data_IF_320414945375
#
_entry.id   IF_320414945375
#
_cell.length_a   1.000
_cell.length_b   1.000
_cell.length_c   1.000
_cell.angle_alpha   90.00
_cell.angle_beta   90.00
_cell.angle_gamma   90.00
#
_symmetry.space_group_name_H-M   'P 1'
#
loop_
_entity.id
_entity.type
_entity.pdbx_description
1 polymer ?
#
# COMPACT_ATOMS: atom_id res chain seq x y z
N UNK A 1 -13.37 -16.50 -15.38
CA UNK A 1 -12.20 -15.96 -14.96
C UNK A 1 -12.13 -14.32 -15.41
N UNK A 2 -11.69 -14.09 -16.77
CA UNK A 2 -11.25 -12.63 -16.86
C UNK A 2 -12.00 -11.55 -16.38
N UNK A 3 -13.57 -11.88 -16.11
CA UNK A 3 -13.93 -10.68 -15.55
C UNK A 3 -13.55 -10.72 -13.90
N UNK A 4 -13.44 -11.65 -13.16
CA UNK A 4 -13.33 -11.14 -11.85
C UNK A 4 -11.49 -11.16 -11.62
N UNK A 5 -10.71 -10.94 -12.77
CA UNK A 5 -9.58 -10.21 -12.72
C UNK A 5 -9.70 -9.11 -12.97
N UNK A 6 -10.09 -8.45 -14.10
CA UNK A 6 -10.73 -7.05 -14.20
C UNK A 6 -11.50 -6.09 -12.90
N UNK A 7 -12.05 -6.96 -12.74
CA UNK A 7 -12.63 -6.51 -11.02
C UNK A 7 -11.55 -5.78 -9.96
N UNK A 8 -11.01 -7.10 -9.72
CA UNK A 8 -9.36 -6.56 -8.78
C UNK A 8 -8.44 -5.77 -8.74
N UNK A 9 -7.96 -5.60 -10.60
CA UNK A 9 -7.48 -4.42 -10.97
C UNK A 9 -8.21 -3.03 -10.69
N UNK A 10 -9.29 -3.10 -11.08
CA UNK A 10 -10.09 -1.61 -10.91
C UNK A 10 -9.83 -1.20 -9.55
N UNK A 11 -10.52 -2.36 -8.30
CA UNK A 11 -10.49 -1.97 -7.00
C UNK A 11 -9.28 -1.86 -6.60
N UNK A 12 -8.21 -2.39 -7.31
CA UNK A 12 -6.35 -2.29 -6.60
C UNK A 12 -6.19 -0.86 -7.24
N UNK A 13 -7.00 -0.45 -8.32
CA UNK A 13 -6.34 0.86 -8.92
C UNK A 13 -6.95 2.24 -7.98
N UNK A 14 -8.41 1.98 -7.70
CA UNK A 14 -8.80 2.69 -6.80
C UNK A 14 -8.59 2.35 -5.61
N UNK A 15 -7.96 1.42 -4.91
CA UNK A 15 -6.97 1.77 -3.67
C UNK A 15 -5.47 2.82 -3.92
N UNK A 16 -4.72 2.36 -4.96
CA UNK A 16 -3.92 3.13 -5.50
C UNK A 16 -3.84 4.63 -5.60
N UNK A 17 -5.16 5.30 -6.30
CA UNK A 17 -5.68 6.59 -6.25
C UNK A 17 -5.63 7.03 -4.68
N UNK A 18 -6.63 6.00 -4.31
CA UNK A 18 -6.75 6.55 -2.23
C UNK A 18 -5.41 6.72 -1.54
N UNK A 19 -4.17 5.85 -2.03
CA UNK A 19 -2.89 6.18 -1.49
C UNK A 19 -2.30 7.27 -1.55
N UNK A 20 -2.64 7.36 -3.23
CA UNK A 20 -1.33 8.48 -4.05
C UNK A 20 -1.86 9.60 -3.02
N UNK A 21 -3.20 9.87 -3.33
CA UNK A 21 -3.55 10.87 -2.27
C UNK A 21 -3.96 11.10 -1.19
N UNK A 22 -3.20 9.77 -0.32
CA UNK A 22 -3.13 9.98 1.10
C UNK A 22 -1.55 10.59 1.86
N UNK A 23 -0.74 10.45 0.60
CA UNK A 23 0.53 11.17 0.41
C UNK A 23 0.57 12.37 1.03
N UNK A 24 -0.54 13.23 0.63
CA UNK A 24 -0.95 14.50 0.46
C UNK A 24 -1.78 14.93 2.70
N UNK A 25 -2.35 14.16 2.56
CA UNK A 25 -2.87 14.02 3.73
C UNK A 25 -1.74 13.70 5.24
N UNK A 26 -0.93 12.65 4.57
CA UNK A 26 -0.06 12.32 5.79
C UNK A 26 1.12 13.91 5.72
N UNK A 27 1.42 13.91 5.02
CA UNK A 27 2.48 15.52 5.15
C UNK A 27 1.86 16.20 5.73
N UNK A 28 0.27 16.73 5.68
CA UNK A 28 -0.46 17.92 6.30
C UNK A 28 -0.35 17.15 7.55
N UNK A 29 -0.37 16.36 8.11
CA UNK A 29 -0.33 15.77 9.19
C UNK A 29 0.83 15.67 9.99
N UNK A 30 2.08 16.04 9.44
CA UNK A 30 2.99 16.07 9.87
C UNK A 30 3.32 17.20 10.46
N UNK A 31 2.53 17.95 10.34
CA UNK A 31 2.19 19.71 10.43
C UNK A 31 2.21 19.83 11.83
N UNK A 32 0.87 19.07 12.65
CA UNK A 32 0.69 19.29 13.74
C UNK A 32 1.09 17.58 15.11
N UNK A 33 1.53 16.68 14.34
CA UNK A 33 1.35 15.49 15.46
C UNK A 33 2.50 14.63 14.58
N UNK A 34 3.11 14.03 15.75
CA UNK A 34 4.06 13.07 14.89
C UNK A 34 3.78 11.82 14.90
N UNK A 35 4.87 11.36 13.71
CA UNK A 35 4.90 10.32 12.66
C UNK A 35 4.22 9.03 13.61
N UNK A 36 4.72 8.24 14.34
CA UNK A 36 3.75 7.81 15.26
C UNK A 36 2.41 7.87 16.13
N UNK A 37 2.41 8.81 16.42
CA UNK A 37 0.91 9.67 16.73
C UNK A 37 -0.43 9.44 15.77
N UNK A 38 0.00 10.09 14.53
CA UNK A 38 -0.42 9.45 13.38
C UNK A 38 -0.87 8.70 12.99
N UNK A 39 0.14 7.43 12.80
CA UNK A 39 0.18 6.09 12.40
C UNK A 39 -1.16 5.26 13.10
N UNK A 40 -0.50 5.71 14.51
CA UNK A 40 -1.50 5.14 15.94
C UNK A 40 -3.32 5.43 15.56
N UNK A 41 -3.65 6.65 15.43
CA UNK A 41 -4.65 7.60 15.28
C UNK A 41 -5.09 6.97 13.71
N UNK A 42 -4.91 6.46 13.12
CA UNK A 42 -5.14 6.48 11.04
C UNK A 42 -5.61 4.96 11.64
N UNK A 43 -4.56 4.03 12.08
CA UNK A 43 -4.94 2.76 12.05
C UNK A 43 -5.68 2.20 13.38
N UNK A 44 -5.78 2.73 14.20
CA UNK A 44 -7.10 2.19 15.29
C UNK A 44 -8.77 3.17 14.12
N UNK A 45 -8.31 3.92 13.93
CA UNK A 45 -10.00 4.84 13.02
C UNK A 45 -10.00 3.51 12.02
N UNK A 46 -9.11 2.98 11.22
CA UNK A 46 -9.14 1.82 10.17
C UNK A 46 -9.78 0.66 10.60
N UNK A 47 -9.32 0.20 11.88
CA UNK A 47 -10.29 -0.42 12.88
C UNK A 47 -11.40 -0.66 12.61
N UNK A 48 -11.49 0.61 13.57
CA UNK A 48 -12.50 0.82 13.94
C UNK A 48 -13.80 1.02 12.91
N UNK A 49 -13.80 1.42 11.91
CA UNK A 49 -14.64 1.38 10.19
C UNK A 49 -14.81 -0.05 10.08
N UNK A 50 -13.88 -1.04 10.47
CA UNK A 50 -13.96 -2.10 10.14
C UNK A 50 -15.14 -3.17 10.90
N UNK A 51 -14.93 -2.85 12.26
CA UNK A 51 -16.12 -3.55 13.11
C UNK A 51 -17.48 -3.85 12.67
N UNK A 52 -18.09 -2.97 11.96
CA UNK A 52 -19.75 -2.63 11.52
C UNK A 52 -19.27 -4.04 10.28
N UNK A 53 -18.59 -3.96 9.89
CA UNK A 53 -18.62 -5.21 8.44
C UNK A 53 -18.38 -6.40 9.20
N UNK A 54 -17.39 -6.61 10.17
CA UNK A 54 -17.02 -7.71 10.64
C UNK A 54 -17.91 -8.19 11.66
N UNK A 55 -18.86 -7.69 12.28
CA UNK A 55 -19.92 -8.26 13.12
C UNK A 55 -21.24 -8.21 12.26
N UNK A 56 -21.52 -7.25 10.98
CA UNK A 56 -22.59 -7.53 10.33
C UNK A 56 -22.58 -8.27 9.12
N UNK A 57 -22.10 -8.60 8.57
CA UNK A 57 -21.48 -9.33 6.82
C UNK A 57 -21.30 -11.01 7.81
N UNK A 58 -22.43 -11.73 7.21
CA UNK A 58 -21.89 -13.30 7.71
C UNK A 58 -21.27 -13.53 6.90
N UNK A 59 -19.96 -14.25 6.17
CA UNK A 59 -19.00 -14.98 5.64
C UNK A 59 -20.14 -16.14 4.79
N UNK A 60 -20.32 -15.46 3.76
CA UNK A 60 -21.38 -16.23 2.52
C UNK A 60 -19.99 -16.84 1.99
N UNK A 61 -18.83 -16.55 1.86
CA UNK A 61 -18.15 -16.88 0.55
C UNK A 61 -18.36 -18.77 0.29
N UNK A 62 -18.48 -18.89 -0.83
CA UNK A 62 -18.58 -20.53 -1.08
C UNK A 62 -17.15 -21.59 -0.73
N UNK A 63 -15.99 -20.90 0.08
CA UNK A 63 -15.35 -21.52 0.36
C UNK A 63 -15.72 -21.53 2.03
N UNK A 64 -15.65 -22.59 2.58
CA UNK A 64 -16.17 -23.27 3.76
C UNK A 64 -15.27 -22.19 4.50
N UNK A 65 -15.82 -21.59 5.51
CA UNK A 65 -14.77 -20.96 6.90
C UNK A 65 -13.91 -22.36 6.91
N UNK A 66 -13.17 -22.12 6.30
CA UNK A 66 -11.87 -23.23 6.84
C UNK A 66 -12.10 -22.32 8.40
N UNK A 67 -12.22 -23.49 9.22
CA UNK A 67 -12.07 -23.73 10.89
C UNK A 67 -11.35 -22.97 11.04
N UNK A 68 -11.47 -21.24 11.59
CA UNK A 68 -10.33 -20.00 11.05
C UNK A 68 -9.41 -20.78 12.07
N UNK A 69 -8.46 -21.84 11.78
CA UNK A 69 -7.61 -21.60 12.30
C UNK A 69 -6.93 -20.49 12.93
N UNK A 70 -7.92 -20.01 14.10
CA UNK A 70 -7.32 -18.48 14.91
C UNK A 70 -6.23 -18.32 15.50
N UNK A 71 -5.06 -19.39 15.30
CA UNK A 71 -4.05 -19.34 15.63
C UNK A 71 -3.23 -19.09 14.22
N UNK A 72 -3.57 -19.47 13.06
CA UNK A 72 -3.43 -18.98 11.51
C UNK A 72 -3.71 -17.01 11.63
N UNK A 73 -4.77 -17.28 11.89
CA UNK A 73 -5.56 -15.31 11.72
C UNK A 73 -4.83 -14.26 12.85
N UNK A 74 -4.54 -15.17 13.83
CA UNK A 74 -3.88 -14.65 14.92
C UNK A 74 -2.55 -13.96 14.66
N UNK A 75 -1.50 -15.15 14.43
CA UNK A 75 -0.35 -14.91 13.75
C UNK A 75 0.18 -14.19 13.16
N UNK A 76 -0.81 -14.42 11.73
CA UNK A 76 -0.68 -14.03 10.36
C UNK A 76 -0.99 -12.81 9.97
N UNK A 77 -1.75 -12.55 10.70
CA UNK A 77 -2.86 -10.93 10.82
C UNK A 77 -1.56 -10.35 11.92
N UNK A 78 -1.35 -10.52 12.69
CA UNK A 78 -0.23 -10.03 13.88
C UNK A 78 1.36 -9.85 12.89
N UNK A 79 1.34 -10.74 12.40
CA UNK A 79 2.48 -10.65 11.17
C UNK A 79 2.53 -9.44 10.21
N UNK A 80 1.26 -9.28 9.70
CA UNK A 80 1.21 -8.60 8.60
C UNK A 80 1.16 -7.16 9.10
N UNK A 81 0.10 -7.40 10.09
CA UNK A 81 0.69 -5.69 10.76
C UNK A 81 1.63 -5.29 11.58
N UNK A 82 2.58 -6.30 11.74
CA UNK A 82 4.29 -6.00 12.31
C UNK A 82 5.14 -5.56 10.62
N UNK A 83 4.76 -6.18 9.51
CA UNK A 83 5.11 -5.71 8.39
C UNK A 83 4.48 -4.10 7.82
N UNK A 84 3.40 -4.29 8.33
CA UNK A 84 2.32 -2.82 8.20
C UNK A 84 3.10 -1.61 8.56
N UNK A 85 3.12 -1.92 10.00
CA UNK A 85 3.94 -0.82 11.07
C UNK A 85 5.09 -0.77 10.68
N UNK A 86 6.05 -1.65 10.38
CA UNK A 86 7.34 -0.83 9.59
C UNK A 86 7.48 -0.01 8.39
N UNK A 87 6.19 -0.35 7.32
CA UNK A 87 6.18 0.11 6.11
C UNK A 87 6.14 1.29 6.23
N UNK A 88 4.49 1.33 6.85
CA UNK A 88 4.02 2.42 7.69
C UNK A 88 4.40 3.52 8.49
N UNK A 89 5.93 3.06 9.49
CA UNK A 89 6.67 3.54 10.28
C UNK A 89 7.55 4.50 9.66
N UNK A 90 8.63 3.78 8.78
CA UNK A 90 9.60 4.41 8.15
C UNK A 90 9.18 5.20 6.86
N UNK A 91 8.23 5.36 6.29
CA UNK A 91 7.13 5.70 5.68
C UNK A 91 6.55 7.34 6.30
N UNK A 92 6.13 7.00 7.02
CA UNK A 92 5.52 8.08 7.75
C UNK A 92 6.82 9.25 8.51
N UNK A 93 7.99 8.57 9.11
CA UNK A 93 9.37 9.01 9.51
C UNK A 93 9.60 9.75 8.23
N UNK A 94 10.02 8.89 7.19
CA UNK A 94 10.74 9.74 5.59
C UNK A 94 9.96 10.72 5.74
N UNK A 95 8.15 11.06 5.68
CA UNK A 95 7.97 12.04 5.03
C UNK A 95 7.95 13.53 5.81
N UNK A 96 8.64 13.39 7.12
CA UNK A 96 9.17 14.58 8.06
C UNK A 96 9.93 15.51 7.01
N UNK A 97 10.52 14.49 6.24
CA UNK A 97 12.06 15.10 5.70
C UNK A 97 12.22 14.53 4.39
N UNK A 98 10.95 14.62 3.59
CA UNK A 98 10.67 14.34 1.97
C UNK A 98 9.56 14.82 1.47
N UNK A 99 9.33 15.19 0.19
CA UNK A 99 7.81 15.59 -0.55
C UNK A 99 6.83 14.19 -0.79
N UNK A 100 6.02 14.48 -0.85
CA UNK A 100 5.04 13.46 -0.94
C UNK A 100 5.27 12.69 -2.52
N UNK A 101 5.59 13.36 -3.26
CA UNK A 101 5.74 12.79 -4.49
C UNK A 101 6.45 11.73 -4.51
N UNK A 102 8.12 12.72 -3.90
CA UNK A 102 8.99 11.53 -3.60
C UNK A 102 8.73 10.54 -2.79
N UNK A 103 7.99 10.11 -1.58
CA UNK A 103 7.80 9.36 -0.66
C UNK A 103 7.21 8.29 -1.67
N UNK A 104 5.81 8.74 -2.53
CA UNK A 104 5.03 7.96 -3.25
C UNK A 104 6.34 7.25 -4.00
N UNK A 105 7.12 8.15 -4.83
CA UNK A 105 8.21 7.26 -5.74
C UNK A 105 9.18 5.92 -5.24
N UNK A 106 10.07 6.39 -4.29
CA UNK A 106 10.58 5.47 -3.20
C UNK A 106 9.82 4.54 -2.46
N UNK A 107 8.18 4.83 -2.51
CA UNK A 107 7.62 3.60 -1.70
C UNK A 107 7.25 2.49 -2.34
N UNK A 108 6.98 3.03 -3.78
CA UNK A 108 6.31 1.98 -5.37
C UNK A 108 7.65 1.56 -5.50
N UNK A 109 8.80 1.48 -5.70
CA UNK A 109 9.87 0.47 -5.57
C UNK A 109 10.01 -0.65 -4.95
N UNK A 110 8.77 -0.84 -4.22
CA UNK A 110 8.49 -1.91 -4.02
C UNK A 110 7.80 -2.72 -5.30
N UNK A 111 7.30 -2.27 -6.36
CA UNK A 111 6.99 -2.74 -7.51
C UNK A 111 8.33 -3.84 -8.32
N UNK A 112 9.43 -3.85 -7.79
CA UNK A 112 10.52 -4.31 -8.26
C UNK A 112 10.72 -5.13 -7.26
N UNK A 113 10.77 -5.05 -5.90
CA UNK A 113 11.14 -5.53 -4.75
C UNK A 113 10.33 -7.18 -4.68
N UNK A 114 9.16 -6.51 -4.76
CA UNK A 114 7.91 -8.02 -5.06
C UNK A 114 7.96 -9.12 -5.80
N UNK A 115 8.36 -8.82 -6.84
CA UNK A 115 8.57 -10.03 -8.10
C UNK A 115 10.26 -10.44 -7.74
N UNK A 116 10.93 -9.74 -7.37
CA UNK A 116 12.30 -10.58 -6.92
C UNK A 116 12.02 -11.73 -5.31
N UNK A 117 11.66 -10.23 -4.58
CA UNK A 117 11.87 -11.19 -3.35
C UNK A 117 10.54 -12.74 -3.03
N UNK A 118 9.46 -12.52 -4.65
CA UNK A 118 8.47 -13.29 -5.15
C UNK A 118 9.64 -14.82 -5.50
N UNK A 119 10.51 -14.44 -6.27
CA UNK A 119 11.30 -15.58 -6.92
C UNK A 119 11.72 -16.74 -5.50
N UNK A 120 12.84 -15.97 -4.75
CA UNK A 120 13.49 -16.29 -3.46
C UNK A 120 11.87 -17.12 -2.67
N UNK A 121 10.93 -16.93 -3.05
CA UNK A 121 9.90 -17.73 -2.31
C UNK A 121 9.24 -18.59 -3.17
N UNK A 122 9.86 -18.83 -4.15
CA UNK A 122 9.34 -19.95 -5.23
C UNK A 122 8.33 -19.88 -5.84
N UNK A 123 7.92 -18.14 -5.64
CA UNK A 123 6.88 -17.93 -6.54
C UNK A 123 7.27 -18.12 -8.32
N UNK A 124 6.35 -18.31 -9.18
CA UNK A 124 6.67 -17.81 -10.51
C UNK A 124 5.92 -16.98 -11.05
N UNK A 125 6.74 -15.80 -11.35
CA UNK A 125 6.00 -14.42 -12.07
C UNK A 125 5.94 -14.93 -13.71
N UNK A 126 4.63 -13.98 -14.50
CA UNK A 126 4.51 -14.03 -15.61
C UNK A 126 5.83 -13.24 -16.00
N UNK A 127 6.27 -13.55 -17.86
CA UNK A 127 7.22 -13.02 -18.18
C UNK A 127 6.73 -11.62 -18.22
N UNK A 128 5.82 -11.38 -18.78
CA UNK A 128 4.86 -10.08 -18.50
C UNK A 128 5.20 -8.91 -17.44
N UNK A 129 5.64 -9.20 -16.20
CA UNK A 129 5.77 -8.63 -15.29
C UNK A 129 7.30 -7.69 -15.21
N UNK A 130 8.04 -8.83 -15.96
CA UNK A 130 9.33 -8.03 -15.92
C UNK A 130 9.29 -6.64 -16.82
N UNK A 131 8.76 -6.75 -18.17
CA UNK A 131 9.12 -5.52 -18.91
C UNK A 131 8.21 -4.82 -18.29
N UNK A 132 6.66 -5.10 -17.69
CA UNK A 132 5.95 -3.84 -16.67
C UNK A 132 6.75 -3.26 -15.35
N UNK A 133 7.15 -4.22 -14.99
CA UNK A 133 8.69 -4.05 -14.15
C UNK A 133 9.23 -2.82 -13.83
N UNK A 134 10.24 -3.17 -15.53
CA UNK A 134 11.23 -1.82 -15.88
C UNK A 134 10.50 -0.44 -16.40
N UNK A 135 9.65 -0.71 -17.09
CA UNK A 135 8.82 0.46 -17.37
C UNK A 135 8.05 1.70 -15.92
N UNK A 136 7.70 0.45 -15.00
CA UNK A 136 7.29 1.33 -13.97
C UNK A 136 8.70 2.13 -13.51
N UNK A 137 9.25 1.40 -12.79
CA UNK A 137 10.70 2.03 -12.81
C UNK A 137 11.70 3.00 -13.48
N UNK A 138 11.58 3.08 -14.73
CA UNK A 138 11.87 4.08 -15.64
C UNK A 138 10.65 5.58 -15.76
N UNK A 139 9.33 4.90 -15.45
CA UNK A 139 8.56 5.88 -15.14
C UNK A 139 8.75 6.49 -13.65
N UNK A 140 9.07 6.03 -12.79
CA UNK A 140 8.94 6.39 -11.52
C UNK A 140 10.43 6.95 -11.56
N UNK A 141 11.70 6.73 -12.19
CA UNK A 141 13.15 7.47 -12.24
C UNK A 141 12.95 8.95 -12.96
N UNK A 142 11.61 9.43 -14.08
CA UNK A 142 11.44 9.96 -14.69
C UNK A 142 10.85 11.06 -13.76
N UNK A 143 9.75 10.72 -13.07
CA UNK A 143 8.57 11.42 -12.58
C UNK A 143 9.01 11.47 -10.75
N UNK A 144 10.35 11.47 -10.39
CA UNK A 144 10.86 11.79 -9.31
C UNK A 144 12.51 12.19 -9.28
N UNK A 145 13.21 11.88 -10.13
CA UNK A 145 14.62 12.79 -10.18
C UNK A 145 14.29 14.11 -11.08
N UNK A 146 14.66 14.97 -10.39
CA UNK A 146 14.67 16.32 -10.63
C UNK A 146 16.06 16.90 -10.94
N UNK A 147 16.90 18.02 -11.10
CA UNK A 147 18.02 18.00 -11.60
C UNK A 147 18.96 17.47 -10.24
N UNK A 148 18.49 17.39 -9.08
CA UNK A 148 19.91 16.86 -8.17
C UNK A 148 19.49 15.51 -7.53
N UNK A 149 20.13 14.45 -7.69
CA UNK A 149 19.40 13.26 -7.38
C UNK A 149 20.44 13.17 -5.76
N UNK A 150 19.85 14.12 -4.77
CA UNK A 150 20.44 13.79 -3.58
C UNK A 150 19.61 12.90 -2.75
N UNK A 151 20.18 12.07 -2.69
CA UNK A 151 19.35 10.85 -1.07
C UNK A 151 19.68 11.68 -0.22
N UNK A 152 18.45 11.69 0.86
CA UNK A 152 17.91 12.69 1.83
C UNK A 152 17.82 11.59 3.11
N UNK A 153 18.25 11.90 3.90
CA UNK A 153 17.05 10.75 5.40
C UNK A 153 16.65 10.59 5.31
N UNK A 154 14.96 11.17 4.76
CA UNK A 154 13.72 10.90 4.73
C UNK A 154 13.63 9.69 3.71
N UNK A 155 14.73 9.60 2.70
CA UNK A 155 14.47 9.20 1.61
C UNK A 155 14.78 7.94 1.87
N UNK A 156 16.14 7.08 2.78
CA UNK A 156 16.33 6.16 3.50
C UNK A 156 15.06 5.42 4.34
N UNK A 157 14.77 6.27 5.15
CA UNK A 157 13.72 5.52 5.64
C UNK A 157 12.37 5.11 5.31
N UNK A 158 12.45 5.98 4.03
CA UNK A 158 10.98 5.45 3.12
C UNK A 158 11.92 4.16 2.02
N UNK A 159 12.89 3.91 1.60
CA UNK A 159 13.59 3.19 0.86
C UNK A 159 13.14 1.43 2.09
N UNK A 160 13.97 1.88 3.31
CA UNK A 160 13.58 1.00 3.88
C UNK A 160 11.88 0.88 4.61
N UNK A 161 11.14 1.13 4.71
CA UNK A 161 9.91 1.10 4.44
C UNK A 161 9.22 0.29 3.27
N UNK A 162 9.86 0.57 2.10
CA UNK A 162 9.55 -0.22 0.90
C UNK A 162 9.72 -1.20 1.23
N UNK A 163 10.59 -2.21 1.59
CA UNK A 163 11.28 -3.96 1.62
C UNK A 163 10.03 -4.21 2.64
N UNK A 164 9.92 -3.59 3.84
CA UNK A 164 8.49 -3.74 4.97
C UNK A 164 6.82 -3.49 3.63
N UNK A 165 6.91 -3.08 2.94
CA UNK A 165 5.74 -2.74 1.98
C UNK A 165 5.26 -3.97 0.90
N UNK A 166 7.24 -5.01 0.21
CA UNK A 166 7.53 -5.96 -0.04
C UNK A 166 6.43 -7.20 0.46
N UNK A 167 7.31 -7.31 1.71
CA UNK A 167 7.12 -8.05 2.78
C UNK A 167 5.70 -8.36 3.13
N UNK A 168 4.85 -7.21 3.43
CA UNK A 168 3.72 -7.08 3.28
C UNK A 168 2.03 -7.47 2.58
N UNK A 169 3.06 -7.22 1.22
CA UNK A 169 1.77 -7.53 -0.13
C UNK A 169 2.42 -9.12 -0.04
N UNK A 170 3.45 -9.62 0.26
CA UNK A 170 3.60 -11.03 0.09
C UNK A 170 2.86 -12.11 1.00
N UNK A 171 2.86 -11.20 2.30
CA UNK A 171 2.01 -11.92 3.97
C UNK A 171 0.40 -11.89 3.12
N UNK A 172 0.30 -10.47 2.96
CA UNK A 172 -1.22 -10.07 2.61
C UNK A 172 -1.82 -11.55 1.24
N UNK A 173 -1.51 -11.56 0.49
CA UNK A 173 -0.66 -12.83 -0.54
C UNK A 173 -1.20 -14.06 -0.52
N UNK A 174 -1.00 -14.28 0.94
CA UNK A 174 -0.54 -15.44 1.68
C UNK A 174 -1.64 -15.77 2.35
N UNK A 175 -2.28 -15.05 2.98
CA UNK A 175 -3.04 -14.81 3.74
C UNK A 175 -4.53 -14.79 3.69
N UNK A 176 -4.90 -13.70 2.85
CA UNK A 176 -6.28 -13.26 2.20
C UNK A 176 -6.66 -14.38 1.46
N UNK A 177 -6.14 -15.79 0.81
CA UNK A 177 -6.28 -16.97 0.32
C UNK A 177 -7.32 -18.36 1.10
N UNK A 178 -6.63 -17.85 2.14
CA UNK A 178 -6.65 -18.89 3.62
C UNK A 178 -7.47 -18.29 4.91
N UNK A 179 -7.66 -17.40 4.93
CA UNK A 179 -8.24 -16.62 6.01
C UNK A 179 -9.18 -15.51 5.68
N UNK A 180 -10.50 -14.90 6.56
CA UNK A 180 -11.24 -14.11 6.02
C UNK A 180 -10.79 -12.86 5.93
N UNK A 181 -10.77 -11.61 4.90
CA UNK A 181 -9.88 -10.45 4.51
C UNK A 181 -10.36 -9.84 5.63
N UNK A 182 -11.52 -9.50 5.80
CA UNK A 182 -11.72 -8.57 6.92
C UNK A 182 -11.22 -8.99 8.42
N UNK A 183 -11.08 -9.85 8.73
CA UNK A 183 -10.44 -10.39 9.92
C UNK A 183 -8.51 -10.00 9.89
N UNK A 184 -8.34 -10.38 8.76
CA UNK A 184 -7.33 -10.01 8.51
C UNK A 184 -6.86 -8.69 8.49
N UNK A 185 -7.43 -7.86 7.77
CA UNK A 185 -7.69 -6.01 7.63
C UNK A 185 -7.71 -5.48 9.36
N UNK A 186 -8.59 -6.01 9.62
CA UNK A 186 -8.85 -5.39 11.20
C UNK A 186 -7.64 -5.99 12.55
N UNK A 187 -7.28 -7.41 12.26
CA UNK A 187 -6.10 -7.94 13.10
C UNK A 187 -4.51 -7.00 12.99
N UNK A 188 -4.40 -6.81 11.50
CA UNK A 188 -3.42 -6.08 11.41
C UNK A 188 -3.38 -4.59 11.32
N UNK A 189 -4.41 -3.93 11.51
CA UNK A 189 -4.71 -2.41 12.06
C UNK A 189 -4.65 -2.33 13.44
N UNK A 190 -5.18 -3.16 14.20
CA UNK A 190 -4.84 -2.94 15.39
C UNK A 190 -3.72 -3.34 15.86
N UNK A 191 -2.96 -4.44 15.52
CA UNK A 191 -1.58 -4.85 16.04
C UNK A 191 -0.95 -3.33 15.30
N UNK A 192 -0.69 -2.91 13.83
CA UNK A 192 0.16 -1.53 13.63
C UNK A 192 -0.66 -0.16 14.77
N UNK A 193 -1.67 -0.01 14.62
CA UNK A 193 -1.72 1.08 15.68
C UNK A 193 -1.36 0.68 17.22
N UNK A 194 -1.69 -0.31 17.92
CA UNK A 194 -0.80 -0.78 19.02
C UNK A 194 0.48 -0.75 19.15
N UNK A 195 1.20 -1.29 18.23
CA UNK A 195 3.13 -0.94 18.16
C UNK A 195 3.21 0.73 17.80
N UNK A 196 2.45 1.31 16.78
CA UNK A 196 2.27 3.09 17.09
C UNK A 196 2.27 3.58 18.17
N UNK A 197 1.46 3.20 18.60
CA UNK A 197 1.03 3.93 19.96
C UNK A 197 2.21 3.82 21.19
N UNK A 198 2.37 2.22 21.32
CA UNK A 198 3.68 2.44 22.49
C UNK A 198 4.33 2.88 21.88
N UNK A 199 5.20 3.04 20.94
CA UNK A 199 6.90 4.01 20.22
C UNK A 199 5.95 5.53 20.49
N UNK A 200 4.61 5.87 20.26
CA UNK A 200 4.89 7.09 20.40
C UNK A 200 4.36 8.19 21.59
N UNK A 201 3.86 6.68 22.52
CA UNK A 201 3.85 7.03 23.89
C UNK A 201 5.46 7.15 24.53
N UNK A 202 6.32 6.54 23.84
CA UNK A 202 7.77 6.98 24.52
C UNK A 202 8.29 8.32 23.41
N UNK A 203 8.45 8.67 22.51
CA UNK A 203 9.21 9.42 21.93
C UNK A 203 8.60 10.64 21.26
N UNK A 204 7.22 10.83 21.23
CA UNK A 204 6.45 11.64 21.11
C UNK A 204 5.33 12.30 22.33
N UNK A 205 5.40 13.78 21.98
CA UNK A 205 4.55 14.44 22.93
C UNK A 205 3.21 14.60 22.08
N UNK A 206 2.09 13.32 22.89
CA UNK A 206 0.47 13.77 22.46
C UNK A 206 0.01 14.18 23.16
N UNK A 207 -0.59 15.20 22.08
CA UNK A 207 -1.63 16.42 22.81
C UNK A 207 -2.99 16.55 22.21
N UNK A 208 -4.09 16.10 23.01
CA UNK A 208 -5.50 16.19 22.36
C UNK A 208 -5.86 17.39 21.00
N UNK A 209 -5.43 18.45 21.62
CA UNK A 209 -5.63 19.27 20.38
C UNK A 209 -4.75 19.34 19.25
N UNK A 210 -3.41 19.19 19.22
CA UNK A 210 -2.77 18.61 17.58
C UNK A 210 -3.49 17.39 17.33
N UNK A 211 -4.01 16.78 18.02
CA UNK A 211 -4.63 15.40 17.47
C UNK A 211 -6.16 16.21 16.74
N UNK A 212 -6.81 16.95 17.22
CA UNK A 212 -8.07 17.73 16.63
C UNK A 212 -7.69 18.65 15.35
N UNK A 213 -6.41 19.08 15.59
CA UNK A 213 -5.68 20.02 14.20
C UNK A 213 -5.29 19.02 13.18
N UNK A 214 -4.99 18.17 13.33
CA UNK A 214 -4.75 17.12 12.11
C UNK A 214 -5.73 15.98 12.35
N UNK A 215 -7.37 16.28 12.36
CA UNK A 215 -8.59 15.30 12.24
C UNK A 215 -8.42 14.88 10.85
N UNK A 216 -8.08 15.92 10.13
CA UNK A 216 -8.87 16.09 8.45
C UNK A 216 -7.81 14.93 7.92
N UNK A 217 -6.66 14.74 7.95
CA UNK A 217 -5.43 14.09 7.84
C UNK A 217 -6.02 12.50 8.44
N UNK A 218 -6.26 12.17 9.46
CA UNK A 218 -6.90 11.07 10.85
C UNK A 218 -7.81 11.02 9.93
N UNK A 219 -8.43 11.90 9.64
CA UNK A 219 -10.22 10.88 8.85
C UNK A 219 -9.76 10.16 7.90
N UNK A 220 -8.96 10.61 6.48
CA UNK A 220 -8.47 10.61 5.62
C UNK A 220 -8.03 9.13 5.90
N UNK A 221 -6.72 9.89 6.31
CA UNK A 221 -6.02 8.51 6.64
C UNK A 221 -6.37 6.88 6.85
N UNK A 222 -7.40 7.34 8.39
CA UNK A 222 -7.90 5.90 8.58
C UNK A 222 -9.11 5.42 7.97
N UNK A 223 -10.24 6.34 7.81
CA UNK A 223 -11.27 5.41 6.96
C UNK A 223 -11.19 4.95 5.21
N UNK A 224 -10.54 6.25 4.60
CA UNK A 224 -10.27 6.34 3.41
C UNK A 224 -8.72 5.04 2.79
N UNK A 225 -8.06 5.61 3.37
CA UNK A 225 -6.63 4.73 3.08
C UNK A 225 -6.48 3.52 3.84
N UNK A 226 -6.81 3.48 5.36
CA UNK A 226 -6.62 1.72 6.03
C UNK A 226 -8.21 1.28 6.31
N UNK A 227 -8.97 1.97 6.46
CA UNK A 227 -10.37 1.45 6.00
C UNK A 227 -10.92 0.73 5.11
N UNK A 228 -10.94 1.56 3.63
CA UNK A 228 -11.14 1.13 2.76
C UNK A 228 -10.07 0.72 1.78
N UNK A 229 -8.71 1.43 1.53
CA UNK A 229 -7.78 1.12 0.32
C UNK A 229 -6.84 -0.40 0.35
N UNK A 230 -6.49 -0.39 1.84
CA UNK A 230 -6.11 -2.01 2.76
C UNK A 230 -7.08 -2.87 2.39
N UNK A 231 -8.20 -2.69 2.75
CA UNK A 231 -9.09 -3.69 2.25
C UNK A 231 -9.49 -4.02 1.54
N UNK A 232 -9.79 -3.39 0.77
CA UNK A 232 -9.66 -3.36 -1.03
C UNK A 232 -8.08 -4.43 -1.52
N UNK A 233 -7.17 -4.06 -1.16
CA UNK A 233 -6.25 -4.84 -1.42
C UNK A 233 -6.08 -6.05 -0.60
N UNK A 234 -6.38 -6.36 0.74
CA UNK A 234 -6.31 -7.65 1.26
C UNK A 234 -7.35 -8.73 0.35
N UNK A 235 -8.42 -7.88 -0.07
CA UNK A 235 -9.77 -8.96 -1.13
C UNK A 235 -9.31 -9.00 -2.22
N UNK A 236 -8.78 -8.08 -2.75
CA UNK A 236 -8.16 -8.20 -4.50
C UNK A 236 -6.95 -9.69 -4.32
N UNK A 237 -5.84 -9.59 -3.43
CA UNK A 237 -4.62 -10.21 -3.29
C UNK A 237 -5.38 -11.65 -3.08
N UNK A 238 -6.75 -11.45 -2.92
CA UNK A 238 -7.34 -13.39 -2.98
C UNK A 238 -7.14 -14.17 -4.09
N UNK A 239 -7.00 -13.50 -5.22
CA UNK A 239 -6.92 -14.32 -6.60
C UNK A 239 -6.39 -13.07 -7.56
N UNK A 240 -5.92 -11.83 -6.99
CA UNK A 240 -4.16 -11.41 -8.04
C UNK A 240 -3.44 -12.06 -7.51
N UNK A 241 -2.12 -12.23 -8.02
CA UNK A 241 -0.49 -12.57 -8.17
C UNK A 241 -0.52 -11.34 -7.29
N UNK A 242 0.25 -11.43 -6.30
CA UNK A 242 1.48 -10.71 -5.42
C UNK A 242 2.57 -9.23 -6.70
N UNK A 243 2.74 -10.16 -7.48
CA UNK A 243 3.69 -9.56 -8.16
C UNK A 243 3.07 -8.28 -9.64
N UNK A 244 1.67 -8.86 -9.68
CA UNK A 244 0.98 -8.01 -10.45
C UNK A 244 0.12 -7.38 -9.94
N UNK A 245 -0.45 -7.34 -8.52
CA UNK A 245 -1.06 -6.39 -7.44
C UNK A 245 0.06 -5.31 -7.40
N UNK A 246 1.32 -5.60 -7.09
CA UNK A 246 2.27 -4.43 -6.72
C UNK A 246 1.96 -3.63 -7.90
N UNK A 247 2.40 -3.90 -9.31
CA UNK A 247 2.10 -3.08 -10.59
C UNK A 247 1.10 -1.77 -10.64
N UNK A 248 -0.13 -2.76 -10.28
CA UNK A 248 -1.06 -1.83 -10.28
C UNK A 248 -1.34 -0.68 -8.72
N UNK A 249 -0.64 -1.15 -7.77
CA UNK A 249 -1.03 -0.27 -6.68
C UNK A 249 0.58 0.64 -6.84
N UNK A 250 1.41 0.28 -7.51
CA UNK A 250 2.85 1.38 -8.03
C UNK A 250 2.21 2.61 -8.58
N UNK A 251 1.20 2.49 -9.39
CA UNK A 251 0.47 3.80 -9.72
C UNK A 251 0.06 4.61 -8.71
N UNK A 252 -0.01 4.38 -7.03
CA UNK A 252 0.11 5.88 -6.01
C UNK A 252 0.84 6.67 -6.56
N UNK A 253 2.50 6.43 -6.97
CA UNK A 253 2.75 7.46 -7.01
C UNK A 253 2.62 8.48 -7.90
N UNK A 254 1.90 8.03 -9.53
CA UNK A 254 1.31 8.97 -10.21
C UNK A 254 0.05 9.96 -9.68
N UNK A 255 -0.47 9.12 -8.98
CA UNK A 255 -1.83 9.75 -8.03
C UNK A 255 -1.41 10.95 -6.77
N UNK A 256 -0.44 10.58 -5.83
CA UNK A 256 0.71 11.15 -5.36
C UNK A 256 1.27 12.34 -6.00
N UNK A 257 1.90 12.57 -7.55
CA UNK A 257 2.67 13.55 -7.66
C UNK A 257 1.42 14.36 -8.16
N UNK A 258 -0.18 14.08 -8.77
CA UNK A 258 -1.21 14.85 -9.35
C UNK A 258 -1.41 15.50 -7.95
N UNK A 259 -1.65 14.90 -6.62
CA UNK A 259 -2.06 15.47 -5.64
C UNK A 259 -1.17 16.17 -5.03
N UNK A 260 0.31 16.04 -4.99
CA UNK A 260 1.30 17.12 -4.77
C UNK A 260 0.97 18.51 -5.42
N UNK A 261 0.54 17.99 -6.87
CA UNK A 261 1.08 19.67 -7.84
C UNK A 261 -0.49 20.29 -7.68
N UNK A 262 -1.35 19.71 -7.46
CA UNK A 262 -2.90 20.36 -7.23
C UNK A 262 -2.80 20.82 -5.32
N UNK A 263 -2.39 20.50 -4.72
CA UNK A 263 -3.02 20.67 -3.14
C UNK A 263 -1.80 20.92 -2.99
N UNK A 264 -0.09 20.82 -2.48
CA UNK A 264 0.99 21.00 -2.13
C UNK A 264 1.67 22.60 -3.38
N UNK A 265 1.53 22.14 -3.87
CA UNK A 265 2.10 23.37 -5.28
C UNK A 265 3.44 22.60 -5.55
N UNK A 266 3.21 21.54 -5.13
CA UNK A 266 4.48 20.40 -5.84
C UNK A 266 4.93 21.22 -7.61
N UNK A 267 6.06 20.81 -7.97
CA UNK A 267 6.17 21.11 -9.42
C UNK A 267 6.08 19.51 -10.44
N UNK A 268 4.99 19.40 -11.43
CA UNK A 268 5.05 18.63 -12.14
C UNK A 268 5.30 19.07 -13.61
N UNK A 269 6.40 19.06 -13.78
CA UNK A 269 7.25 19.42 -15.70
C UNK A 269 7.20 18.33 -16.77
N UNK A 270 7.10 18.72 -17.54
CA UNK A 270 7.10 17.93 -18.35
C UNK A 270 7.73 16.07 -18.83
N UNK A 271 8.92 16.39 -17.86
CA UNK A 271 9.60 14.95 -17.57
C UNK A 271 8.52 14.36 -16.67
N UNK A 272 7.77 14.59 -15.44
CA UNK A 272 6.89 13.91 -14.75
C UNK A 272 5.91 13.45 -15.09
N UNK A 273 5.54 14.28 -16.56
CA UNK A 273 4.46 13.52 -17.20
C UNK A 273 4.51 12.26 -17.86
N UNK A 274 6.00 12.49 -19.04
CA UNK A 274 5.96 11.35 -19.51
C UNK A 274 6.65 9.76 -18.56
N UNK A 275 6.93 10.39 -16.93
CA UNK A 275 7.11 9.61 -16.05
C UNK A 275 6.04 8.87 -15.59
N UNK A 276 5.02 9.78 -15.65
CA UNK A 276 3.28 9.42 -15.50
C UNK A 276 3.15 8.22 -16.54
N UNK A 277 3.03 8.61 -17.89
CA UNK A 277 2.91 7.75 -18.47
C UNK A 277 3.39 6.53 -19.21
N UNK A 278 4.50 6.51 -18.93
CA UNK A 278 5.86 5.13 -18.97
C UNK A 278 4.55 4.29 -17.72
N UNK A 279 4.67 4.89 -16.46
CA UNK A 279 3.63 3.76 -15.30
C UNK A 279 2.67 3.18 -15.68
N UNK A 280 1.55 3.91 -16.69
CA UNK A 280 0.07 3.97 -16.73
C UNK A 280 0.78 2.76 -18.40
N UNK A 281 1.91 3.11 -18.89
CA UNK A 281 1.61 1.89 -20.12
C UNK A 281 2.30 0.62 -19.59
N UNK A 282 3.20 0.53 -18.26
CA UNK A 282 3.44 -0.55 -17.50
C UNK A 282 2.25 -1.46 -17.07
N UNK A 283 1.43 -0.70 -17.00
CA UNK A 283 -0.02 -1.55 -15.94
C UNK A 283 -0.97 -2.44 -17.34
N UNK A 284 -0.48 -1.77 -19.06
CA UNK A 284 -1.18 -2.13 -19.64
C UNK A 284 -0.17 -3.34 -20.18
N UNK A 285 1.03 -3.33 -20.02
CA UNK A 285 2.13 -4.58 -20.38
C UNK A 285 1.58 -5.61 -19.55
N UNK A 286 1.63 -5.20 -18.33
CA UNK A 286 1.57 -6.50 -17.77
C UNK A 286 0.12 -7.10 -18.08
N UNK A 287 -1.02 -6.23 -18.02
CA UNK A 287 -2.87 -6.95 -18.19
C UNK A 287 -2.48 -7.25 -19.85
N UNK A 288 -1.76 -7.15 -20.91
CA UNK A 288 -1.73 -7.63 -21.96
C UNK A 288 -1.64 -9.21 -22.26
N UNK A 289 -1.31 -10.37 -21.21
CA UNK A 289 -1.41 -11.71 -21.50
C UNK A 289 -3.02 -12.31 -21.30
N UNK A 290 -3.82 -11.36 -20.21
CA UNK A 290 -4.81 -11.30 -20.19
C UNK A 290 -5.88 -10.61 -21.09
N UNK A 291 -5.98 -9.49 -21.81
CA UNK A 291 -6.06 -8.84 -22.59
C UNK A 291 -6.35 -9.70 -23.98
N UNK A 292 -5.32 -10.76 -24.50
CA UNK A 292 -4.82 -11.28 -25.36
C UNK A 292 -5.23 -12.76 -25.39
N UNK A 293 -6.21 -12.97 -24.10
CA UNK A 293 -6.69 -14.32 -23.82
C UNK A 293 -5.69 -15.74 -23.81
N UNK A 294 -4.36 -15.33 -23.43
CA UNK A 294 -3.22 -16.08 -23.11
C UNK A 294 -3.46 -16.07 -21.86
N UNK A 295 -3.75 -17.73 -21.22
CA UNK A 295 -3.65 -18.18 -20.09
C UNK A 295 -2.73 -18.12 -19.55
N UNK A 296 -2.58 -17.24 -18.59
CA UNK A 296 -1.44 -17.50 -17.56
C UNK A 296 -1.73 -18.62 -16.59
N UNK A 297 -0.37 -19.55 -17.25
CA UNK A 297 -1.02 -21.17 -15.83
C UNK A 297 -1.15 -20.22 -14.81
N UNK A 298 -1.75 -20.90 -13.98
CA UNK A 298 -1.92 -20.57 -12.51
C UNK A 298 -1.47 -21.80 -11.86
N UNK A 299 -0.12 -21.47 -11.98
CA UNK A 299 0.44 -23.10 -11.39
C UNK A 299 0.26 -23.28 -9.92
N UNK A 300 -0.71 -23.87 -9.83
CA UNK A 300 -1.49 -24.36 -8.26
C UNK A 300 0.08 -25.58 -7.95
N UNK A 301 0.70 -24.62 -7.09
CA UNK A 301 1.60 -25.46 -6.41
C UNK A 301 1.54 -25.33 -4.98
#
# INVERSE_FOLDING_TARGET
MQTTTLKSDLLLLVAAFIWGTTFVAQRMGMDHIGPMTYNAMRFALGAVTLVPLVIGIPWTGKTPPLQANTRLLLWGGGLAGLALFGGASMQQIGLVYTTAGKAGFITSLYVVLVPITGLFLGHRCSVAVWPGAALAVAGLYLLSITESFVIGRGDLFVLVGAFFWAIHVHLIGHLARRANPLHIACIQFIACSALSLCVAIVLERISLLAILDAAIPILYGGILSAGVAFTLQVFCQRTSHPAHAAIIMSLETVFAALAGYLFLNEYLGLRGLAGCTLMLASLIVVQLPLLLGSSVTADSG
#
